data_IF_153241500994
#
_entry.id   IF_153241500994
#
_cell.length_a   1.000
_cell.length_b   1.000
_cell.length_c   1.000
_cell.angle_alpha   90.00
_cell.angle_beta   90.00
_cell.angle_gamma   90.00
#
_symmetry.space_group_name_H-M   'P 1'
#
loop_
_entity.id
_entity.type
_entity.pdbx_description
1 polymer ?
#
# COMPACT_ATOMS: atom_id res chain seq x y z
N UNK A 1 -33.55 -42.64 4.83
CA UNK A 1 -33.34 -41.53 4.33
C UNK A 1 -33.26 -40.03 5.46
N UNK A 2 -32.23 -39.73 5.12
CA UNK A 2 -32.16 -38.30 6.23
C UNK A 2 -32.38 -37.38 5.31
N UNK A 3 -33.30 -36.08 5.74
CA UNK A 3 -33.53 -34.99 4.57
C UNK A 3 -32.80 -34.00 4.25
N UNK A 4 -32.73 -33.63 3.02
CA UNK A 4 -31.48 -32.66 2.74
C UNK A 4 -31.55 -31.48 3.56
N UNK A 5 -29.95 -30.87 3.46
CA UNK A 5 -29.57 -29.87 4.38
C UNK A 5 -29.64 -28.66 3.30
N UNK A 6 -30.88 -27.97 3.27
CA UNK A 6 -30.54 -26.68 2.84
C UNK A 6 -29.14 -25.36 3.01
N UNK A 7 -28.50 -25.49 2.37
CA UNK A 7 -27.32 -24.67 2.58
C UNK A 7 -28.05 -23.15 3.12
N UNK A 8 -27.73 -22.88 4.27
CA UNK A 8 -28.21 -21.58 4.52
C UNK A 8 -27.27 -20.58 3.94
N UNK A 9 -28.15 -19.40 3.12
CA UNK A 9 -27.08 -18.44 2.38
C UNK A 9 -26.22 -17.43 4.06
N UNK A 10 -25.53 -17.47 3.78
CA UNK A 10 -24.41 -16.52 4.69
C UNK A 10 -25.21 -15.11 4.43
N UNK A 11 -26.23 -14.79 5.03
CA UNK A 11 -26.42 -13.25 4.96
C UNK A 11 -24.82 -12.21 5.86
N UNK A 12 -24.29 -12.03 4.92
CA UNK A 12 -23.52 -11.19 5.43
C UNK A 12 -24.06 -9.89 5.88
N UNK A 13 -23.57 -9.94 7.45
CA UNK A 13 -24.72 -8.91 8.17
C UNK A 13 -23.48 -7.44 7.74
N UNK A 14 -24.59 -6.34 7.49
CA UNK A 14 -23.58 -5.15 7.40
C UNK A 14 -22.91 -4.85 8.81
N UNK A 15 -21.70 -4.29 8.41
CA UNK A 15 -21.52 -3.09 9.52
C UNK A 15 -22.31 -2.07 9.64
N UNK A 16 -21.94 -1.32 10.59
CA UNK A 16 -22.37 0.04 10.76
C UNK A 16 -21.79 1.14 10.04
N UNK A 17 -22.36 1.45 9.22
CA UNK A 17 -22.43 2.86 7.72
C UNK A 17 -20.95 3.31 8.43
N UNK A 18 -19.77 2.96 7.99
CA UNK A 18 -18.68 3.08 7.74
C UNK A 18 -18.80 4.18 6.15
N UNK A 19 -18.42 5.83 6.65
CA UNK A 19 -18.42 6.37 5.74
C UNK A 19 -17.73 5.37 4.21
N UNK A 20 -18.61 5.83 2.96
CA UNK A 20 -17.63 4.99 2.11
C UNK A 20 -17.12 5.61 1.42
N UNK A 21 -15.36 5.19 1.20
CA UNK A 21 -14.65 6.45 1.22
C UNK A 21 -15.03 6.27 -0.74
N UNK A 22 -14.13 7.11 -1.59
CA UNK A 22 -14.28 7.08 -2.80
C UNK A 22 -13.56 6.02 -3.75
N UNK A 23 -12.68 5.73 -3.05
CA UNK A 23 -12.06 4.11 -3.35
C UNK A 23 -13.15 2.95 -3.51
N UNK A 24 -14.21 3.12 -2.20
CA UNK A 24 -14.94 1.87 -2.09
C UNK A 24 -15.87 2.15 -3.46
N UNK A 25 -16.27 3.39 -3.23
CA UNK A 25 -17.23 4.11 -4.26
C UNK A 25 -17.29 3.07 -5.79
N UNK A 26 -15.90 3.57 -5.93
CA UNK A 26 -15.36 2.96 -7.27
C UNK A 26 -15.28 1.86 -7.89
N UNK A 27 -15.41 1.04 -6.89
CA UNK A 27 -15.19 -0.55 -6.48
C UNK A 27 -16.80 -1.29 -6.68
N UNK A 28 -17.77 -0.27 -5.62
CA UNK A 28 -18.88 -0.57 -5.90
C UNK A 28 -19.51 -0.96 -7.50
N UNK A 29 -19.11 -0.07 -8.10
CA UNK A 29 -19.66 -0.02 -9.18
C UNK A 29 -19.42 -1.08 -10.53
N UNK A 30 -18.39 -2.53 -9.48
CA UNK A 30 -17.85 -3.36 -10.28
C UNK A 30 -18.71 -4.35 -9.47
N UNK A 31 -20.00 -4.90 -9.23
CA UNK A 31 -20.20 -6.02 -8.00
C UNK A 31 -19.85 -7.66 -8.59
N UNK A 32 -19.43 -7.82 -9.71
CA UNK A 32 -18.94 -8.95 -10.05
C UNK A 32 -17.03 -9.17 -9.93
N UNK A 33 -16.91 -8.28 -9.16
CA UNK A 33 -15.42 -7.92 -8.38
C UNK A 33 -15.97 -8.21 -6.99
N UNK A 34 -14.85 -8.98 -6.32
CA UNK A 34 -14.93 -9.21 -4.99
C UNK A 34 -13.43 -8.53 -4.24
N UNK A 35 -13.97 -7.00 -3.59
CA UNK A 35 -13.02 -5.82 -3.25
C UNK A 35 -12.53 -6.61 -1.86
N UNK A 36 -11.41 -6.22 -1.39
CA UNK A 36 -11.16 -6.41 -0.14
C UNK A 36 -10.74 -4.70 0.23
N UNK A 37 -11.54 -4.07 1.43
CA UNK A 37 -10.80 -3.07 1.80
C UNK A 37 -9.68 -2.93 2.47
N UNK A 38 -8.72 -4.01 2.78
CA UNK A 38 -7.44 -3.97 3.43
C UNK A 38 -6.83 -4.43 2.52
N UNK A 39 -7.10 -4.45 1.55
CA UNK A 39 -5.31 -4.67 0.29
C UNK A 39 -5.33 -3.40 0.10
N UNK A 40 -4.38 -3.67 -0.94
CA UNK A 40 -3.50 -2.42 -1.59
C UNK A 40 -4.13 -2.09 -2.95
N UNK A 41 -4.93 -0.55 -2.87
CA UNK A 41 -5.72 -0.20 -3.81
C UNK A 41 -5.59 -0.62 -5.64
N UNK A 42 -3.80 -0.21 -5.60
CA UNK A 42 -3.83 -0.70 -7.16
C UNK A 42 -3.74 -2.15 -7.92
N UNK A 43 -3.13 -2.61 -6.53
CA UNK A 43 -3.39 -4.63 -7.08
C UNK A 43 -4.58 -4.38 -7.33
N UNK A 44 -5.62 -4.71 -6.69
CA UNK A 44 -6.81 -4.65 -6.90
C UNK A 44 -7.53 -4.29 -7.74
N UNK A 45 -7.13 -2.77 -8.94
CA UNK A 45 -7.75 -2.48 -9.86
C UNK A 45 -6.69 -3.11 -10.93
N UNK A 46 -6.05 -3.81 -10.66
CA UNK A 46 -5.04 -4.55 -11.96
C UNK A 46 -5.77 -5.88 -11.67
N UNK A 47 -6.23 -6.67 -10.33
CA UNK A 47 -6.49 -7.62 -10.75
C UNK A 47 -8.25 -7.89 -11.14
N UNK A 48 -9.01 -6.84 -10.92
CA UNK A 48 -10.55 -6.12 -11.47
C UNK A 48 -10.42 -6.59 -13.24
N UNK A 49 -9.03 -5.72 -13.59
CA UNK A 49 -8.97 -5.78 -15.26
C UNK A 49 -8.58 -7.15 -15.47
N UNK A 50 -7.38 -7.88 -14.95
CA UNK A 50 -7.31 -9.17 -15.63
C UNK A 50 -8.74 -10.02 -15.38
N UNK A 51 -9.16 -9.99 -14.43
CA UNK A 51 -10.52 -10.82 -14.20
C UNK A 51 -11.64 -10.14 -15.64
N UNK A 52 -12.34 -9.25 -15.59
CA UNK A 52 -12.86 -8.70 -17.06
C UNK A 52 -12.04 -8.80 -18.43
N UNK A 53 -11.06 -9.22 -18.03
CA UNK A 53 -10.52 -9.37 -19.64
C UNK A 53 -9.55 -8.50 -20.69
N UNK A 54 -10.06 -7.02 -19.77
CA UNK A 54 -9.96 -5.82 -20.62
C UNK A 54 -8.47 -5.60 -21.26
N UNK A 55 -8.21 -5.76 -22.65
CA UNK A 55 -6.94 -5.32 -23.39
C UNK A 55 -6.27 -4.09 -23.17
N UNK A 56 -5.18 -3.70 -23.41
CA UNK A 56 -4.92 -2.90 -23.58
C UNK A 56 -5.08 -1.25 -24.11
N UNK A 57 -6.21 -1.61 -25.34
CA UNK A 57 -6.83 -0.33 -26.03
C UNK A 57 -8.23 -0.17 -25.96
N UNK A 58 -9.02 -1.02 -24.82
CA UNK A 58 -10.45 -0.79 -24.79
C UNK A 58 -10.87 0.41 -24.13
N UNK A 59 -11.92 1.22 -24.91
CA UNK A 59 -11.95 2.03 -23.81
C UNK A 59 -12.41 2.14 -22.20
N UNK A 60 -13.06 0.81 -22.28
CA UNK A 60 -13.58 0.48 -20.71
C UNK A 60 -12.73 0.63 -19.74
N UNK A 61 -11.09 -0.03 -20.19
CA UNK A 61 -9.80 0.00 -19.45
C UNK A 61 -9.42 1.23 -19.07
N UNK A 62 -9.63 2.15 -20.05
CA UNK A 62 -9.06 3.49 -19.84
C UNK A 62 -9.70 4.31 -19.19
N UNK A 63 -11.26 4.24 -19.19
CA UNK A 63 -12.57 4.97 -18.27
C UNK A 63 -12.53 4.06 -16.95
N UNK A 64 -12.31 3.40 -16.67
CA UNK A 64 -11.84 2.64 -15.63
C UNK A 64 -10.48 3.25 -14.71
N UNK A 65 -9.81 3.24 -15.68
CA UNK A 65 -8.61 3.76 -15.04
C UNK A 65 -8.65 5.10 -14.40
N UNK A 66 -9.14 5.92 -15.30
CA UNK A 66 -9.92 7.19 -15.25
C UNK A 66 -10.70 7.66 -13.90
N UNK A 67 -11.53 6.66 -13.44
CA UNK A 67 -12.66 6.72 -12.92
C UNK A 67 -11.24 6.16 -11.25
N UNK A 68 -10.80 5.12 -11.54
CA UNK A 68 -9.71 5.10 -9.85
C UNK A 68 -8.97 6.22 -9.74
N UNK A 69 -8.44 6.93 -10.93
CA UNK A 69 -7.44 7.98 -10.49
C UNK A 69 -8.09 9.41 -9.57
N UNK A 70 -9.31 9.49 -10.38
CA UNK A 70 -10.43 10.54 -9.78
C UNK A 70 -10.36 10.35 -7.97
N UNK A 71 -11.40 8.70 -8.33
CA UNK A 71 -11.19 8.26 -6.53
C UNK A 71 -10.26 8.66 -5.37
N UNK A 72 -9.19 8.19 -6.28
CA UNK A 72 -7.42 8.11 -5.55
C UNK A 72 -7.62 9.63 -5.16
N UNK A 73 -7.86 10.57 -6.01
CA UNK A 73 -7.54 12.06 -6.01
C UNK A 73 -8.45 12.37 -4.86
N UNK A 74 -9.53 12.12 -4.97
CA UNK A 74 -10.65 12.54 -4.07
C UNK A 74 -10.85 12.19 -2.32
N UNK A 75 -10.11 10.68 -2.38
CA UNK A 75 -9.81 10.31 -0.94
C UNK A 75 -8.16 11.04 -0.55
N UNK A 76 -7.29 11.55 -1.34
CA UNK A 76 -6.49 11.84 -0.68
C UNK A 76 -6.94 13.31 -0.57
N UNK A 77 -7.16 13.99 -0.98
CA UNK A 77 -8.20 15.31 -0.86
C UNK A 77 -8.96 15.57 0.35
N UNK A 78 -9.58 14.37 0.82
CA UNK A 78 -10.53 14.23 2.26
C UNK A 78 -9.34 13.88 3.43
N UNK A 79 -8.48 13.19 3.30
CA UNK A 79 -7.58 13.22 4.36
C UNK A 79 -6.82 14.16 4.34
N UNK A 80 -5.56 14.54 3.52
CA UNK A 80 -5.00 15.99 3.49
C UNK A 80 -5.58 17.05 3.17
N UNK A 81 -6.10 17.35 2.21
CA UNK A 81 -7.25 18.91 2.04
C UNK A 81 -6.42 18.79 0.53
N UNK A 82 -7.86 19.59 -0.70
CA UNK A 82 -7.16 19.58 -2.02
C UNK A 82 -6.48 20.88 -2.19
N UNK A 83 -6.39 21.64 -0.94
CA UNK A 83 -6.16 23.24 -1.34
C UNK A 83 -4.32 23.39 -1.12
N UNK A 84 -3.66 23.76 -2.42
CA UNK A 84 -2.49 24.40 -2.43
C UNK A 84 -1.90 24.98 -1.53
N UNK A 85 -2.92 26.04 -1.56
CA UNK A 85 -2.21 27.25 -0.82
C UNK A 85 -2.50 26.60 0.87
N UNK A 86 -3.02 25.70 1.24
CA UNK A 86 -3.16 25.64 3.08
C UNK A 86 -2.27 25.14 3.49
N UNK A 87 -1.22 25.89 4.76
CA UNK A 87 -0.62 25.27 5.21
C UNK A 87 -0.54 24.15 6.03
N UNK A 88 -1.85 24.00 6.09
CA UNK A 88 -2.28 22.89 7.21
C UNK A 88 -2.65 21.52 6.76
N UNK A 89 -3.00 21.69 5.45
CA UNK A 89 -2.40 20.79 4.36
C UNK A 89 -1.57 20.33 4.06
N UNK A 90 -0.35 20.81 4.14
CA UNK A 90 0.88 20.59 3.65
C UNK A 90 2.01 19.85 4.97
N UNK A 91 0.84 20.57 6.13
CA UNK A 91 1.59 19.98 7.77
C UNK A 91 1.73 18.20 7.82
N UNK A 92 0.11 18.17 7.62
CA UNK A 92 -0.73 16.85 7.81
C UNK A 92 -0.17 16.02 6.60
N UNK A 93 0.33 16.35 5.36
CA UNK A 93 1.10 15.63 4.36
C UNK A 93 2.81 15.27 5.29
N UNK A 94 3.48 16.07 5.89
CA UNK A 94 4.89 16.04 6.44
C UNK A 94 4.50 15.32 7.74
N UNK A 95 3.83 15.01 8.15
CA UNK A 95 3.59 14.29 9.18
C UNK A 95 4.00 13.02 8.72
N UNK A 96 3.48 12.55 7.65
CA UNK A 96 3.33 11.14 7.45
C UNK A 96 4.04 10.93 6.35
N UNK A 97 4.83 11.74 5.57
CA UNK A 97 6.29 11.61 4.80
C UNK A 97 7.54 12.12 5.14
N UNK A 98 7.85 12.95 5.96
CA UNK A 98 8.81 13.91 6.70
C UNK A 98 9.69 13.32 7.62
N UNK A 99 10.52 13.64 7.59
CA UNK A 99 11.61 13.25 8.57
C UNK A 99 12.15 14.86 9.25
N UNK A 100 12.08 15.24 10.44
CA UNK A 100 12.61 16.55 10.47
C UNK A 100 11.96 17.34 11.07
N UNK A 101 12.14 18.32 11.12
CA UNK A 101 11.25 20.09 12.26
C UNK A 101 10.07 20.02 11.34
N UNK A 102 8.80 20.74 11.69
CA UNK A 102 7.74 20.99 10.87
C UNK A 102 7.47 22.44 10.71
N UNK A 103 7.47 22.27 9.18
CA UNK A 103 7.84 23.65 8.23
C UNK A 103 6.80 24.50 8.72
N UNK A 104 6.65 25.80 9.05
CA UNK A 104 5.75 26.58 9.00
C UNK A 104 5.77 27.51 7.93
N UNK A 105 6.24 27.25 6.76
CA UNK A 105 5.53 28.12 6.16
C UNK A 105 5.78 27.17 4.85
N UNK A 106 4.64 27.40 3.70
CA UNK A 106 4.19 26.72 2.74
C UNK A 106 5.26 26.42 1.53
N UNK A 107 5.82 27.48 1.11
CA UNK A 107 7.24 27.25 0.15
C UNK A 107 8.36 26.13 1.27
N UNK A 108 8.75 25.98 2.34
CA UNK A 108 9.33 24.97 2.28
C UNK A 108 8.60 23.74 3.19
N UNK A 109 7.52 23.34 3.33
CA UNK A 109 6.84 22.19 2.92
C UNK A 109 6.98 22.04 2.00
N UNK A 110 7.13 22.09 0.98
CA UNK A 110 6.62 22.45 -0.29
C UNK A 110 8.11 21.60 -1.42
N UNK A 111 8.71 22.60 -0.80
CA UNK A 111 10.33 22.21 -1.33
C UNK A 111 10.84 20.65 -0.29
N UNK A 112 10.20 20.66 0.82
CA UNK A 112 11.35 19.31 1.75
C UNK A 112 9.79 17.85 1.05
N UNK A 113 8.69 18.35 0.64
CA UNK A 113 8.33 17.06 0.19
C UNK A 113 8.25 17.26 -1.13
N UNK A 114 8.76 18.05 -1.85
CA UNK A 114 9.30 17.41 -3.28
C UNK A 114 10.27 16.61 -3.55
N UNK A 115 11.17 16.38 -2.25
CA UNK A 115 12.35 15.82 -1.99
C UNK A 115 12.25 13.97 -1.62
N UNK A 116 10.95 14.14 -0.97
CA UNK A 116 10.17 12.35 -1.05
C UNK A 116 9.25 11.94 -1.95
N UNK A 117 10.03 10.69 -2.30
CA UNK A 117 9.37 10.10 -3.47
C UNK A 117 8.48 8.76 -2.88
N UNK A 118 6.75 9.19 -2.52
CA UNK A 118 6.43 8.51 -2.44
C UNK A 118 4.97 8.16 -3.66
N UNK A 119 4.61 7.23 -3.07
CA UNK A 119 3.39 6.78 -4.46
C UNK A 119 2.42 7.56 -3.61
N UNK A 120 1.50 7.96 -4.53
CA UNK A 120 -0.11 8.45 -3.90
C UNK A 120 -0.66 7.78 -3.64
N UNK A 121 -0.78 6.21 -3.95
CA UNK A 121 -1.39 5.12 -3.54
C UNK A 121 -1.22 4.64 -1.80
N UNK A 122 0.21 4.47 -1.81
CA UNK A 122 0.51 4.31 -0.23
C UNK A 122 0.07 5.62 0.47
N UNK A 123 -0.41 6.98 0.51
CA UNK A 123 -0.26 7.79 0.83
C UNK A 123 -2.24 7.46 1.52
N UNK A 124 -2.92 7.10 0.88
CA UNK A 124 -4.47 6.66 1.00
C UNK A 124 -4.58 5.31 1.37
N UNK A 125 -3.23 4.07 1.71
CA UNK A 125 -3.81 3.27 1.98
C UNK A 125 -3.57 2.96 3.23
N UNK A 126 -2.51 3.79 3.36
CA UNK A 126 -1.70 3.68 5.19
C UNK A 126 -2.81 4.55 6.23
N UNK A 127 -3.73 4.94 5.92
CA UNK A 127 -4.56 5.55 6.93
C UNK A 127 -5.79 4.27 6.81
N UNK A 128 -5.89 3.86 5.93
CA UNK A 128 -7.33 2.48 5.89
C UNK A 128 -6.42 1.12 6.69
N UNK A 129 -5.52 0.99 6.52
CA UNK A 129 -4.69 -0.13 7.52
C UNK A 129 -4.30 0.21 8.24
N UNK A 130 -4.30 1.37 8.99
CA UNK A 130 -3.88 2.13 10.58
C UNK A 130 -5.36 1.57 11.16
N UNK A 131 -6.39 1.45 10.52
CA UNK A 131 -7.62 1.42 11.60
C UNK A 131 -8.13 -0.13 12.24
N UNK A 132 -7.13 -0.86 11.19
CA UNK A 132 -7.44 -2.23 11.95
C UNK A 132 -6.40 -2.93 12.77
N UNK A 133 -5.26 -2.32 12.73
CA UNK A 133 -3.89 -2.38 13.62
C UNK A 133 -4.26 -2.18 14.66
N UNK A 134 -5.04 -1.10 15.16
CA UNK A 134 -5.38 -0.48 16.35
C UNK A 134 -6.20 -1.38 17.30
N UNK A 135 -6.58 -2.59 16.51
CA UNK A 135 -7.56 -3.70 17.39
C UNK A 135 -6.63 -4.77 18.29
N UNK A 136 -5.65 -4.75 17.64
CA UNK A 136 -4.72 -5.71 18.29
C UNK A 136 -2.73 -5.15 18.90
N UNK A 137 -3.44 -3.83 19.57
CA UNK A 137 -2.07 -3.39 20.33
C UNK A 137 -2.59 -3.31 21.95
N UNK A 138 -2.92 -4.77 22.38
CA UNK A 138 -2.98 -4.51 24.07
C UNK A 138 -1.58 -4.94 24.60
N UNK A 139 -0.77 -4.41 24.20
CA UNK A 139 0.85 -4.61 24.40
C UNK A 139 1.38 -3.28 23.85
N UNK A 140 1.53 -2.36 24.76
CA UNK A 140 1.83 -1.11 24.31
C UNK A 140 3.28 -0.66 23.71
N UNK A 141 3.52 -0.20 23.11
CA UNK A 141 5.42 0.21 22.51
C UNK A 141 4.81 1.57 21.72
N UNK A 142 4.68 2.67 22.27
CA UNK A 142 5.35 3.80 21.46
C UNK A 142 6.29 3.95 20.74
N UNK A 143 6.58 3.83 19.49
CA UNK A 143 7.39 4.24 18.97
C UNK A 143 7.94 5.44 18.98
N UNK A 144 8.13 5.90 20.35
CA UNK A 144 8.94 7.14 20.04
C UNK A 144 9.82 7.08 21.07
N UNK A 145 11.32 6.37 20.81
CA UNK A 145 13.06 6.40 21.55
C UNK A 145 13.24 5.49 22.52
N UNK A 146 13.93 4.47 22.02
CA UNK A 146 15.19 3.71 22.70
C UNK A 146 15.82 3.49 21.78
N UNK A 147 17.28 3.69 22.30
CA UNK A 147 18.41 3.26 21.85
C UNK A 147 18.43 1.75 22.23
N UNK A 148 18.60 0.97 21.43
CA UNK A 148 19.31 -0.71 21.56
C UNK A 148 20.59 -0.58 21.88
N UNK A 149 20.87 -0.62 23.13
CA UNK A 149 21.98 -1.58 24.11
C UNK A 149 22.18 -2.82 23.80
N UNK A 150 23.32 -3.38 22.82
CA UNK A 150 23.08 -4.40 22.52
C UNK A 150 23.73 -5.57 23.59
N UNK A 151 22.93 -6.17 24.30
CA UNK A 151 23.34 -7.37 24.95
C UNK A 151 24.82 -8.65 24.40
N UNK A 152 25.83 -8.25 25.44
CA UNK A 152 27.09 -8.92 24.86
C UNK A 152 26.54 -10.45 25.27
N UNK A 153 26.91 -11.55 25.04
CA UNK A 153 27.09 -12.73 25.29
C UNK A 153 26.21 -13.77 24.57
N UNK A 154 26.56 -15.08 23.95
CA UNK A 154 28.42 -15.86 24.13
C UNK A 154 28.46 -17.11 23.30
N UNK A 155 29.54 -17.19 22.88
CA UNK A 155 29.35 -19.07 22.61
C UNK A 155 28.80 -19.84 21.59
N UNK A 156 29.28 -19.46 20.23
CA UNK A 156 29.16 -20.72 19.49
C UNK A 156 30.36 -21.83 19.27
N UNK A 157 30.17 -23.00 19.51
CA UNK A 157 31.69 -23.89 19.62
C UNK A 157 31.81 -24.50 18.00
N UNK A 158 33.41 -24.53 18.18
CA UNK A 158 33.90 -25.03 17.03
C UNK A 158 33.77 -26.40 16.50
N UNK A 159 33.34 -26.65 15.26
CA UNK A 159 34.48 -27.48 14.62
C UNK A 159 34.36 -27.34 13.11
N UNK A 160 36.42 -27.44 13.03
CA UNK A 160 36.51 -27.63 11.74
C UNK A 160 36.56 -28.91 11.18
N UNK A 161 36.46 -28.47 9.32
CA UNK A 161 37.00 -29.43 8.60
C UNK A 161 36.40 -29.20 7.18
N UNK A 162 37.64 -29.32 6.17
CA UNK A 162 37.91 -29.98 5.18
C UNK A 162 37.41 -29.60 3.84
N UNK A 163 38.39 -28.61 3.44
CA UNK A 163 38.86 -28.76 1.56
C UNK A 163 38.08 -29.04 0.63
N UNK A 164 37.59 -28.07 -0.19
CA UNK A 164 38.79 -27.93 -1.55
C UNK A 164 38.29 -27.51 -2.74
N UNK A 165 38.90 -27.39 -3.67
CA UNK A 165 39.15 -27.02 -5.08
C UNK A 165 38.11 -26.36 -5.81
N UNK A 166 38.39 -24.74 -6.17
CA UNK A 166 39.24 -24.43 -7.58
C UNK A 166 37.77 -24.63 -8.94
N UNK A 167 37.91 -23.70 -9.35
CA UNK A 167 37.10 -23.72 -10.71
C UNK A 167 36.60 -21.90 -11.47
N UNK A 168 37.38 -21.17 -12.18
CA UNK A 168 37.25 -20.15 -12.95
C UNK A 168 36.26 -19.88 -13.74
N UNK A 169 35.65 -19.04 -14.08
CA UNK A 169 34.87 -18.57 -15.65
C UNK A 169 34.07 -17.30 -15.57
N UNK A 170 34.63 -16.40 -15.70
CA UNK A 170 33.78 -15.07 -16.37
C UNK A 170 34.04 -15.54 -17.89
N UNK A 171 32.22 -15.89 -18.61
CA UNK A 171 32.43 -15.87 -19.75
C UNK A 171 30.97 -14.72 -20.11
N UNK A 172 31.50 -13.56 -20.63
CA UNK A 172 30.27 -12.41 -20.88
C UNK A 172 30.25 -13.10 -22.48
N UNK A 173 29.01 -12.95 -22.59
CA UNK A 173 28.28 -13.68 -24.24
C UNK A 173 27.43 -12.19 -24.66
N UNK A 174 28.12 -11.54 -25.10
CA UNK A 174 27.35 -10.51 -26.19
C UNK A 174 26.87 -11.19 -27.60
N UNK A 175 25.40 -11.07 -27.95
CA UNK A 175 25.88 -11.32 -29.11
C UNK A 175 24.34 -10.52 -29.49
N UNK A 176 24.64 -9.21 -30.48
CA UNK A 176 24.10 -8.60 -31.16
C UNK A 176 24.38 -8.28 -32.87
N UNK A 177 23.79 -9.22 -33.97
CA UNK A 177 24.06 -8.59 -34.95
C UNK A 177 23.75 -9.84 -36.15
N UNK A 178 22.80 -9.57 -37.05
CA UNK A 178 22.42 -9.64 -37.71
C UNK A 178 21.22 -10.54 -38.26
N UNK A 179 19.89 -10.49 -38.66
CA UNK A 179 19.13 -11.13 -39.70
C UNK A 179 18.56 -9.75 -40.73
#
# INVERSE_FOLDING_TARGET
>A
MPPRRKKAKKTQANPPAATVTPIQAFFAQYPEFSYDPSGETMEQFWSMIRQFGWLRDDTRKTEALSGIQDAIAQQFNDIYGGNAGDLGAWQRLWEMVGEGDMPTDINACRAAIKRVFVNICDLVDYPATQSLQSQDLSQGECICGRAFAVPLEEDIPSTADSRRRLGKGRKKRTWWKKG
#
